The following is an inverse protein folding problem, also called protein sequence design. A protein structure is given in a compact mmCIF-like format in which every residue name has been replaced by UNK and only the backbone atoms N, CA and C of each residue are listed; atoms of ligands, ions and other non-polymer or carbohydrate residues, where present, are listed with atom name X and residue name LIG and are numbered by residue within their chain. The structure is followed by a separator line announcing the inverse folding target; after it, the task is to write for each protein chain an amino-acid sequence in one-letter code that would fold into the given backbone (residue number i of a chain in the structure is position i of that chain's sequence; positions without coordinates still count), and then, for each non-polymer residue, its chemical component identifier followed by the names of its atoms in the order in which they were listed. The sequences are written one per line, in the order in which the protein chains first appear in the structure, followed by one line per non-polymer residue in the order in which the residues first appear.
data_IF_201304378892
#
_entry.id   IF_201304378892
#
_cell.length_a   1.000
_cell.length_b   1.000
_cell.length_c   1.000
_cell.angle_alpha   90.00
_cell.angle_beta   90.00
_cell.angle_gamma   90.00
#
_symmetry.space_group_name_H-M   'P 1'
#
loop_
_entity.id
_entity.type
_entity.pdbx_description
1 polymer ?
#
# COMPACT_ATOMS: atom_id res chain seq x y z
N UNK A 1 28.56 -26.12 -22.82
CA UNK A 1 28.51 -26.78 -23.96
C UNK A 1 26.63 -27.29 -23.74
N UNK A 2 25.97 -26.72 -24.08
CA UNK A 2 24.48 -27.52 -24.83
C UNK A 2 24.92 -28.12 -26.03
N UNK A 3 24.18 -29.20 -26.59
CA UNK A 3 22.49 -29.11 -26.75
C UNK A 3 21.63 -30.21 -26.79
N UNK A 4 20.16 -29.89 -26.72
CA UNK A 4 19.42 -30.52 -27.46
C UNK A 4 19.23 -32.20 -27.79
N UNK A 5 18.04 -32.69 -27.54
CA UNK A 5 16.76 -32.39 -28.37
C UNK A 5 15.60 -34.10 -27.89
N UNK A 6 14.82 -34.07 -27.68
CA UNK A 6 13.01 -34.40 -28.00
C UNK A 6 14.14 -36.20 -27.73
N UNK A 7 12.43 -36.89 -27.68
CA UNK A 7 11.86 -38.44 -27.71
C UNK A 7 11.23 -39.12 -26.71
N UNK A 8 9.42 -39.18 -27.57
CA UNK A 8 8.90 -39.49 -26.82
C UNK A 8 9.11 -40.99 -26.61
N UNK A 9 8.79 -41.62 -25.02
CA UNK A 9 8.49 -42.61 -25.28
C UNK A 9 7.41 -42.86 -23.92
N UNK A 10 6.41 -43.65 -24.00
CA UNK A 10 5.31 -44.21 -23.60
C UNK A 10 5.71 -45.32 -22.68
N UNK A 11 5.90 -45.19 -21.51
CA UNK A 11 5.98 -46.59 -20.54
C UNK A 11 4.31 -46.49 -19.84
N UNK A 12 4.05 -48.09 -20.30
CA UNK A 12 2.96 -48.26 -19.15
C UNK A 12 3.29 -48.40 -17.72
N UNK A 13 2.08 -48.27 -16.74
CA UNK A 13 1.80 -49.41 -15.62
C UNK A 13 2.82 -49.73 -15.07
N UNK A 14 3.46 -48.71 -13.60
CA UNK A 14 2.91 -49.60 -12.40
C UNK A 14 3.82 -48.34 -11.36
N UNK A 15 3.05 -47.66 -10.97
CA UNK A 15 3.86 -46.70 -9.59
C UNK A 15 3.30 -45.71 -9.04
N UNK A 16 1.94 -46.11 -8.25
CA UNK A 16 1.89 -44.88 -7.34
C UNK A 16 3.28 -44.23 -6.61
N UNK A 17 3.65 -43.06 -7.10
CA UNK A 17 4.64 -41.99 -6.78
C UNK A 17 3.12 -41.11 -5.84
N UNK A 18 2.84 -41.50 -4.49
CA UNK A 18 2.36 -40.62 -3.57
C UNK A 18 3.30 -40.34 -2.43
N UNK A 19 3.09 -38.71 -3.09
CA UNK A 19 4.13 -37.81 -2.01
C UNK A 19 5.08 -36.98 -3.09
N UNK A 20 4.36 -35.81 -4.00
CA UNK A 20 5.05 -34.90 -4.29
C UNK A 20 4.05 -33.95 -3.04
N UNK A 21 5.22 -33.68 -1.65
CA UNK A 21 5.08 -32.37 -1.30
C UNK A 21 5.24 -31.21 -2.24
N UNK A 22 3.98 -30.46 -2.72
CA UNK A 22 4.24 -29.50 -3.11
C UNK A 22 4.56 -28.45 -2.16
N UNK A 23 5.71 -28.23 -1.96
CA UNK A 23 5.88 -27.00 -0.75
C UNK A 23 5.64 -25.74 -1.81
N UNK A 24 4.17 -25.51 -1.43
CA UNK A 24 4.00 -23.82 -2.24
C UNK A 24 5.00 -23.28 -0.91
N UNK A 25 5.86 -22.49 -1.59
CA UNK A 25 7.07 -21.50 -0.85
C UNK A 25 5.53 -20.38 -0.30
N UNK A 26 5.27 -20.40 0.82
CA UNK A 26 4.20 -19.46 1.36
C UNK A 26 5.28 -17.93 1.04
N UNK A 27 4.65 -17.63 0.02
CA UNK A 27 5.22 -16.24 0.05
C UNK A 27 4.33 -15.27 1.29
N UNK A 28 5.42 -15.27 1.93
CA UNK A 28 5.16 -14.43 2.85
C UNK A 28 4.86 -12.93 2.39
N UNK A 29 3.43 -12.40 2.06
CA UNK A 29 2.82 -11.44 1.94
C UNK A 29 3.18 -10.47 3.12
N UNK A 30 3.53 -9.34 2.75
CA UNK A 30 3.39 -8.18 3.86
C UNK A 30 2.29 -8.14 4.09
N UNK A 31 1.55 -8.34 6.04
CA UNK A 31 0.31 -7.37 6.30
C UNK A 31 0.46 -5.83 6.43
N UNK A 32 -0.82 -5.47 6.35
CA UNK A 32 -1.18 -3.86 6.53
C UNK A 32 -2.18 -3.59 6.81
N UNK A 33 -2.35 -3.20 8.20
CA UNK A 33 -3.55 -2.75 9.07
C UNK A 33 -4.21 -2.45 8.32
N UNK A 34 -5.66 -1.81 7.98
CA UNK A 34 -6.33 -1.43 7.59
C UNK A 34 -7.50 -0.94 8.42
N UNK A 35 -7.58 0.50 9.13
CA UNK A 35 -8.16 0.83 10.00
C UNK A 35 -9.36 2.05 8.77
N UNK A 36 -11.14 2.46 9.05
CA UNK A 36 -11.31 3.70 8.74
C UNK A 36 -12.50 4.15 10.05
N UNK A 37 -12.47 5.01 9.47
CA UNK A 37 -13.97 5.92 10.20
C UNK A 37 -14.72 5.33 9.45
N UNK A 38 -16.40 6.50 9.43
CA UNK A 38 -17.55 5.43 8.86
C UNK A 38 -17.94 5.81 7.56
N UNK A 39 -17.26 6.89 6.93
CA UNK A 39 -17.37 7.27 5.85
C UNK A 39 -16.43 6.31 4.82
N UNK A 40 -14.87 6.07 5.50
CA UNK A 40 -14.07 5.54 4.99
C UNK A 40 -14.23 4.17 4.39
N UNK A 41 -15.20 3.52 5.67
CA UNK A 41 -16.04 2.21 5.46
C UNK A 41 -16.06 1.49 4.15
N UNK A 42 -16.73 2.67 3.33
CA UNK A 42 -17.18 1.45 1.70
C UNK A 42 -16.11 1.72 0.71
N UNK A 43 -15.06 1.78 1.40
CA UNK A 43 -13.84 1.57 0.30
C UNK A 43 -13.01 0.63 0.67
N UNK A 44 -12.62 -0.13 1.61
CA UNK A 44 -11.78 -0.76 2.32
C UNK A 44 -11.63 -2.22 1.45
N UNK A 45 -12.52 -2.62 0.95
CA UNK A 45 -12.74 -3.46 0.10
C UNK A 45 -12.22 -3.39 -1.16
N UNK A 46 -12.07 -2.12 -1.70
CA UNK A 46 -11.89 -1.93 -2.88
C UNK A 46 -10.39 -1.51 -2.63
N UNK A 47 -9.72 -0.80 -1.68
CA UNK A 47 -8.72 -0.46 -1.54
C UNK A 47 -7.92 -1.81 -1.16
N UNK A 48 -8.45 -2.84 -0.05
CA UNK A 48 -7.59 -4.09 0.23
C UNK A 48 -7.50 -5.19 -0.86
N UNK A 49 -8.37 -4.49 -2.04
CA UNK A 49 -7.83 -5.89 -3.41
C UNK A 49 -7.20 -5.06 -4.08
N UNK A 50 -7.05 -3.70 -4.39
CA UNK A 50 -5.70 -2.82 -4.79
C UNK A 50 -4.48 -2.85 -4.44
N UNK A 51 -4.25 -2.93 -2.91
CA UNK A 51 -3.42 -2.87 -2.18
C UNK A 51 -2.78 -4.96 -2.68
N UNK A 52 -3.39 -5.48 -2.51
CA UNK A 52 -3.04 -6.95 -2.90
C UNK A 52 -2.55 -7.23 -4.34
N UNK A 53 -3.50 -6.38 -5.86
CA UNK A 53 -3.01 -6.18 -6.97
C UNK A 53 -1.71 -5.46 -7.08
N UNK A 54 -1.24 -4.34 -6.45
CA UNK A 54 -0.62 -3.51 -6.95
C UNK A 54 0.76 -3.96 -6.13
N UNK A 55 1.09 -4.23 -5.17
CA UNK A 55 2.13 -4.39 -4.40
C UNK A 55 2.35 -5.92 -3.44
N UNK A 56 0.98 -6.85 -3.66
CA UNK A 56 1.11 -8.25 -2.91
C UNK A 56 1.01 -8.05 -1.48
N UNK A 57 0.86 -7.03 -1.07
CA UNK A 57 0.13 -6.58 0.27
C UNK A 57 -0.76 -7.53 0.71
N UNK A 58 -1.16 -7.91 1.64
CA UNK A 58 -2.32 -8.52 2.44
C UNK A 58 -3.03 -7.28 3.50
N UNK A 59 -4.12 -6.98 3.25
CA UNK A 59 -5.07 -5.43 3.74
C UNK A 59 -5.55 -6.61 4.86
N UNK A 60 -5.20 -6.38 6.55
CA UNK A 60 -5.93 -6.86 7.62
C UNK A 60 -7.13 -5.89 7.48
N UNK A 61 -7.83 -5.94 7.69
CA UNK A 61 -9.53 -5.14 8.28
C UNK A 61 -9.34 -5.13 10.11
N UNK A 62 -9.14 -4.07 10.43
CA UNK A 62 -9.22 -4.02 12.31
C UNK A 62 -10.08 -3.43 12.32
N UNK A 63 -11.07 -3.33 11.78
CA UNK A 63 -12.42 -2.46 11.82
C UNK A 63 -12.08 -0.96 12.10
N UNK A 64 -13.62 -0.45 12.47
CA UNK A 64 -13.85 0.94 12.85
C UNK A 64 -12.94 1.54 13.82
N UNK A 65 -12.48 2.62 13.08
CA UNK A 65 -11.82 3.38 14.60
C UNK A 65 -11.58 4.75 14.52
N UNK A 66 -11.99 5.16 15.77
CA UNK A 66 -13.00 6.63 15.97
C UNK A 66 -11.48 7.47 15.45
N UNK A 67 -11.91 8.79 14.78
CA UNK A 67 -10.91 10.06 14.93
C UNK A 67 -10.26 10.22 16.16
N UNK A 68 -9.20 10.96 16.12
CA UNK A 68 -8.56 11.22 17.08
C UNK A 68 -8.84 13.17 17.48
N UNK A 69 -9.72 13.16 18.30
CA UNK A 69 -10.29 14.37 18.43
C UNK A 69 -8.75 15.69 18.81
N UNK A 70 -7.49 14.98 19.01
CA UNK A 70 -6.82 15.79 19.56
C UNK A 70 -5.90 16.41 18.70
N UNK A 71 -6.22 15.49 17.14
CA UNK A 71 -5.64 15.95 16.25
C UNK A 71 -6.38 17.67 15.58
N UNK A 72 -7.55 18.06 16.38
CA UNK A 72 -7.76 18.61 15.81
C UNK A 72 -7.81 20.04 15.68
N UNK A 73 -7.58 21.56 14.79
CA UNK A 73 -7.25 22.66 14.24
C UNK A 73 -8.32 23.40 14.39
N UNK A 74 -8.72 24.09 15.68
CA UNK A 74 -10.33 25.16 15.35
C UNK A 74 -10.04 26.41 14.12
N UNK A 75 -8.63 26.78 13.98
CA UNK A 75 -8.39 27.87 13.23
C UNK A 75 -8.59 27.32 11.83
N UNK A 76 -8.22 26.08 11.32
CA UNK A 76 -8.29 25.92 10.11
C UNK A 76 -9.44 24.56 9.78
N UNK A 77 -10.24 24.39 10.61
CA UNK A 77 -11.76 23.58 11.29
C UNK A 77 -10.74 22.34 9.88
N UNK A 78 -9.71 21.95 10.41
CA UNK A 78 -8.96 20.60 9.36
C UNK A 78 -8.18 19.65 10.58
N UNK A 79 -7.90 18.53 10.38
CA UNK A 79 -7.13 17.83 11.48
C UNK A 79 -6.02 17.66 11.04
N UNK A 80 -4.96 18.02 12.01
CA UNK A 80 -3.15 17.60 12.25
C UNK A 80 -2.98 15.62 11.29
N UNK A 81 -2.76 16.01 10.15
CA UNK A 81 -2.49 14.70 9.52
C UNK A 81 -1.29 14.00 10.42
N UNK A 82 0.09 14.87 11.46
CA UNK A 82 0.98 14.38 11.73
C UNK A 82 0.53 13.94 12.95
N UNK A 83 -0.46 14.20 13.61
CA UNK A 83 -0.76 14.00 15.13
C UNK A 83 -1.54 12.67 14.55
N UNK A 84 -2.74 12.79 13.77
CA UNK A 84 -3.65 11.36 13.23
C UNK A 84 -2.16 9.90 12.88
N UNK A 85 -1.32 10.18 12.62
CA UNK A 85 -0.64 9.45 11.75
C UNK A 85 0.32 8.40 13.25
N UNK A 86 0.77 9.70 14.45
CA UNK A 86 1.35 9.37 15.52
C UNK A 86 0.42 8.47 16.33
N UNK A 87 -1.10 8.82 16.13
CA UNK A 87 -2.17 7.87 16.54
C UNK A 87 -2.17 6.23 16.25
N UNK A 88 -2.10 6.52 14.92
CA UNK A 88 -2.30 6.10 14.22
C UNK A 88 -0.91 4.10 14.67
N UNK A 89 -0.29 4.81 14.91
CA UNK A 89 1.10 3.95 15.17
C UNK A 89 0.95 3.19 16.44
N UNK A 90 0.17 3.89 17.29
CA UNK A 90 0.03 3.34 18.71
C UNK A 90 -1.05 2.28 18.53
N UNK A 91 -2.27 2.34 17.74
CA UNK A 91 -3.26 1.27 17.52
C UNK A 91 -3.05 0.22 17.00
N UNK A 92 -1.96 0.17 16.05
CA UNK A 92 -1.61 -0.83 15.00
C UNK A 92 -1.42 -2.09 15.58
N UNK A 93 -1.41 -3.30 14.87
CA UNK A 93 -0.99 -4.41 15.48
C UNK A 93 0.17 -5.47 14.62
N UNK A 94 0.34 -5.13 13.47
CA UNK A 94 0.87 -5.58 12.25
C UNK A 94 1.95 -4.49 12.32
N UNK A 95 3.26 -4.30 11.41
CA UNK A 95 4.64 -3.65 11.31
C UNK A 95 4.01 -2.36 10.61
N UNK A 96 2.68 -2.67 9.43
CA UNK A 96 2.02 -1.37 9.11
C UNK A 96 0.98 -0.84 8.88
N UNK A 97 0.93 0.31 8.55
CA UNK A 97 -0.89 0.51 8.92
C UNK A 97 -1.41 1.61 7.50
N UNK A 98 -2.07 1.43 7.43
CA UNK A 98 -3.34 2.59 6.55
C UNK A 98 -4.69 3.14 7.49
N UNK A 99 -4.60 4.08 7.44
CA UNK A 99 -6.09 4.51 8.27
C UNK A 99 -6.97 5.39 7.20
N UNK A 100 -8.33 5.00 6.68
CA UNK A 100 -9.03 6.32 5.70
C UNK A 100 -9.65 6.74 7.01
N UNK A 101 -10.07 8.23 6.98
CA UNK A 101 -10.15 9.08 8.03
C UNK A 101 -11.19 10.48 7.11
N UNK A 102 -12.65 10.31 7.65
CA UNK A 102 -13.43 10.74 7.07
C UNK A 102 -13.30 12.90 7.01
N UNK A 103 -12.59 12.99 7.71
CA UNK A 103 -12.13 14.44 7.73
C UNK A 103 -11.20 15.04 7.01
N UNK A 104 -11.68 16.56 6.43
CA UNK A 104 -10.50 17.16 5.70
C UNK A 104 -9.12 16.84 6.98
N UNK A 105 -7.43 16.88 6.33
CA UNK A 105 -6.12 17.13 6.85
C UNK A 105 -5.32 17.91 6.37
N UNK A 106 -4.48 18.56 6.81
CA UNK A 106 -3.85 19.19 6.57
C UNK A 106 -2.03 18.55 7.09
N UNK A 107 -1.38 19.14 6.91
CA UNK A 107 0.10 19.04 7.13
C UNK A 107 0.86 20.39 6.95
N UNK A 108 2.37 20.45 7.76
CA UNK A 108 2.27 22.00 8.20
C UNK A 108 2.83 22.54 6.73
N UNK A 109 2.78 23.99 6.26
CA UNK A 109 3.30 24.58 5.16
C UNK A 109 2.38 24.48 3.85
N UNK A 110 0.90 23.65 4.15
CA UNK A 110 -0.12 22.72 3.19
C UNK A 110 -1.34 23.76 3.67
N UNK A 111 -2.13 23.70 2.69
CA UNK A 111 -3.24 24.04 2.54
C UNK A 111 -4.42 22.68 3.06
N UNK A 112 -4.13 21.51 2.60
CA UNK A 112 -4.24 20.37 2.57
C UNK A 112 -3.16 19.35 2.15
N UNK A 113 -3.69 18.01 2.62
CA UNK A 113 -3.40 17.05 1.80
C UNK A 113 -4.49 15.88 1.59
N UNK A 114 -4.55 15.18 0.83
CA UNK A 114 -4.98 13.58 0.59
C UNK A 114 -4.67 12.11 1.69
N UNK A 115 -3.22 12.62 1.70
CA UNK A 115 -2.97 11.41 2.78
C UNK A 115 -1.37 11.94 3.35
N UNK A 116 -1.07 12.00 3.94
CA UNK A 116 0.51 11.41 4.45
C UNK A 116 1.10 9.94 4.81
N UNK A 117 2.08 9.55 4.96
CA UNK A 117 3.09 8.64 5.66
C UNK A 117 4.13 8.91 6.37
N UNK A 118 3.95 7.95 6.95
CA UNK A 118 5.75 7.92 7.32
C UNK A 118 6.06 7.02 6.94
N UNK A 119 7.12 7.33 6.12
CA UNK A 119 8.16 6.10 5.50
C UNK A 119 8.16 4.79 6.21
N UNK A 120 8.24 3.41 5.50
CA UNK A 120 8.20 2.06 6.43
C UNK A 120 6.96 2.11 7.48
N UNK A 121 6.29 2.51 7.84
CA UNK A 121 5.53 2.62 8.90
C UNK A 121 3.98 2.48 8.71
N UNK A 122 3.28 3.62 8.35
CA UNK A 122 1.94 4.03 8.26
C UNK A 122 1.80 4.91 7.48
N UNK A 123 0.38 5.27 6.92
CA UNK A 123 -0.43 6.57 6.41
C UNK A 123 -1.85 6.45 6.89
N UNK A 124 -2.17 8.01 6.93
CA UNK A 124 -3.42 8.39 6.95
C UNK A 124 -3.80 9.18 5.50
N UNK A 125 -4.74 8.57 5.15
CA UNK A 125 -5.75 8.57 3.25
C UNK A 125 -6.71 9.45 4.05
N UNK A 126 -7.78 10.55 3.69
CA UNK A 126 -8.66 11.41 4.25
C UNK A 126 -9.57 11.56 2.62
N UNK A 127 -10.67 10.92 2.83
CA UNK A 127 -11.45 10.59 1.79
C UNK A 127 -12.57 12.03 1.46
N UNK A 128 -12.29 13.06 2.20
CA UNK A 128 -13.02 14.07 2.17
C UNK A 128 -12.75 15.38 0.68
N UNK A 129 -11.96 14.77 0.18
CA UNK A 129 -11.60 15.68 -0.97
C UNK A 129 -11.34 14.71 -2.36
N UNK A 130 -11.93 13.96 -2.31
CA UNK A 130 -11.49 12.28 -3.09
C UNK A 130 -13.40 11.88 -3.32
N UNK A 131 -13.80 12.72 -4.24
CA UNK A 131 -15.03 12.29 -4.94
C UNK A 131 -15.34 11.32 -5.63
N UNK A 132 -14.68 10.51 -5.94
CA UNK A 132 -14.96 9.34 -6.20
C UNK A 132 -14.00 8.26 -5.66
N UNK A 133 -14.98 6.58 -5.43
CA UNK A 133 -14.33 5.58 -5.17
C UNK A 133 -12.77 5.65 -5.90
N UNK A 134 -12.58 5.75 -7.12
CA UNK A 134 -11.04 5.37 -7.88
C UNK A 134 -10.33 6.33 -7.09
N UNK A 135 -10.97 7.90 -6.93
CA UNK A 135 -9.42 9.01 -6.58
C UNK A 135 -9.28 8.09 -4.88
N UNK A 136 -9.85 7.57 -3.70
CA UNK A 136 -9.48 7.10 -2.72
C UNK A 136 -8.69 6.22 -2.71
N UNK A 137 -8.75 5.25 -3.58
CA UNK A 137 -8.14 3.93 -3.88
C UNK A 137 -6.80 4.54 -4.75
N UNK A 138 -6.66 5.64 -5.28
CA UNK A 138 -5.84 5.45 -5.89
C UNK A 138 -4.68 6.65 -5.57
N UNK A 139 -5.08 7.23 -4.22
CA UNK A 139 -4.50 8.00 -3.33
C UNK A 139 -3.79 7.40 -2.05
N UNK A 140 -4.86 6.12 -1.70
CA UNK A 140 -4.28 4.87 -1.04
C UNK A 140 -3.10 4.54 -1.51
N UNK A 141 -2.83 4.28 -2.79
CA UNK A 141 -1.81 3.15 -3.32
C UNK A 141 -0.91 3.82 -3.23
N UNK A 142 -1.01 5.79 -3.80
CA UNK A 142 0.37 6.38 -3.48
C UNK A 142 0.97 6.40 -2.07
N UNK A 143 -0.29 6.52 -0.87
CA UNK A 143 0.27 6.36 0.28
C UNK A 143 1.09 4.77 0.85
N UNK A 144 0.33 3.80 0.13
CA UNK A 144 1.43 2.92 0.84
C UNK A 144 2.61 2.32 -0.32
N UNK A 145 2.87 3.40 -1.18
CA UNK A 145 3.94 3.51 -2.02
C UNK A 145 4.60 3.89 -0.91
N UNK A 146 5.06 5.24 -0.32
CA UNK A 146 5.50 6.15 0.72
C UNK A 146 6.03 4.46 1.87
N UNK A 147 4.85 4.03 2.11
CA UNK A 147 5.02 2.89 3.39
C UNK A 147 5.81 1.85 2.67
N UNK A 148 6.02 1.50 1.41
CA UNK A 148 6.84 0.78 0.82
C UNK A 148 8.41 1.13 0.80
N UNK A 149 8.84 2.58 0.76
CA UNK A 149 9.91 3.35 0.70
C UNK A 149 10.15 3.94 -0.10
N UNK A 150 8.83 3.86 -1.80
CA UNK A 150 8.78 4.52 -2.46
C UNK A 150 8.73 5.98 -2.63
N UNK A 151 10.32 6.70 -3.01
CA UNK A 151 9.97 8.91 -2.86
C UNK A 151 8.97 8.85 -3.79
N UNK A 152 8.62 9.97 -3.90
CA UNK A 152 7.56 10.88 -5.46
C UNK A 152 8.42 10.41 -6.31
N UNK A 153 7.91 10.49 -7.95
CA UNK A 153 8.65 9.77 -9.07
C UNK A 153 8.35 10.90 -9.57
N UNK A 154 9.14 10.93 -11.06
CA UNK A 154 8.23 12.36 -12.31
C UNK A 154 8.23 11.65 -12.93
N UNK A 155 7.94 10.31 -13.34
CA UNK A 155 7.71 9.35 -14.68
C UNK A 155 5.92 9.39 -14.22
N UNK A 156 5.31 8.95 -15.33
CA UNK A 156 4.13 8.37 -15.33
C UNK A 156 3.78 7.63 -14.23
N UNK A 157 3.54 7.78 -13.65
CA UNK A 157 3.30 7.29 -12.34
C UNK A 157 2.35 7.65 -11.31
N UNK A 158 2.21 6.57 -10.47
CA UNK A 158 0.82 7.02 -9.03
C UNK A 158 1.62 7.21 -7.86
N UNK A 159 3.06 7.66 -8.41
CA UNK A 159 4.17 8.19 -6.68
C UNK A 159 4.05 9.33 -7.45
N UNK A 160 3.65 9.85 -8.78
CA UNK A 160 3.99 11.43 -9.14
C UNK A 160 3.21 12.03 -7.55
N UNK A 161 3.81 13.04 -7.34
CA UNK A 161 2.85 14.44 -6.30
C UNK A 161 1.88 15.07 -6.79
N UNK A 162 0.80 15.36 -5.75
CA UNK A 162 -0.14 16.09 -6.27
C UNK A 162 -0.50 17.03 -5.44
N UNK A 163 -0.07 18.53 -6.16
CA UNK A 163 -0.78 19.83 -5.11
C UNK A 163 -2.31 19.90 -5.21
N UNK A 164 -3.05 19.41 -6.36
CA UNK A 164 -4.58 19.80 -6.11
C UNK A 164 -5.16 18.29 -6.50
N UNK A 165 -6.28 18.24 -6.65
CA UNK A 165 -7.33 17.05 -7.26
C UNK A 165 -6.92 16.96 -8.80
N UNK A 166 -6.70 17.70 -9.31
CA UNK A 166 -6.94 17.86 -10.94
C UNK A 166 -4.99 16.77 -10.99
N UNK A 167 -4.10 17.24 -10.65
CA UNK A 167 -2.69 16.57 -10.67
C UNK A 167 -3.16 15.28 -10.15
N UNK A 168 -3.79 15.13 -9.10
CA UNK A 168 -3.96 13.70 -8.82
C UNK A 168 -4.75 12.47 -9.79
N UNK A 169 -5.88 13.42 -10.57
CA UNK A 169 -6.60 12.73 -11.48
C UNK A 169 -6.14 12.35 -12.51
N UNK A 170 -5.16 13.36 -12.85
CA UNK A 170 -3.75 12.80 -14.09
C UNK A 170 -2.96 12.23 -14.31
N UNK A 171 -2.10 11.89 -12.77
CA UNK A 171 -1.39 10.63 -12.37
C UNK A 171 -2.13 9.05 -12.76
N UNK A 172 -1.11 8.64 -13.15
CA UNK A 172 -1.93 6.97 -13.30
C UNK A 172 -2.24 6.66 -12.16
N UNK A 173 -2.87 5.40 -12.52
CA UNK A 173 -3.18 5.02 -11.23
C UNK A 173 -2.64 3.49 -10.89
N UNK A 174 -1.12 3.45 -11.08
CA UNK A 174 -0.50 2.07 -11.30
C UNK A 174 1.14 2.65 -11.30
N UNK A 175 2.34 2.18 -10.18
CA UNK A 175 3.62 2.42 -9.83
C UNK A 175 4.26 1.97 -11.56
N UNK A 176 5.38 3.07 -11.94
CA UNK A 176 6.04 2.57 -13.22
C UNK A 176 6.92 1.41 -12.81
N UNK A 177 7.71 1.61 -14.19
CA UNK A 177 8.78 0.23 -14.34
C UNK A 177 9.85 0.54 -13.18
N UNK A 178 9.97 1.82 -13.11
CA UNK A 178 11.35 2.18 -12.20
C UNK A 178 10.91 2.30 -10.58
N UNK A 179 9.66 2.44 -10.39
CA UNK A 179 9.56 2.47 -8.86
C UNK A 179 9.07 0.71 -8.61
N UNK A 180 8.86 -0.19 -9.45
CA UNK A 180 8.19 -1.61 -9.40
C UNK A 180 9.56 -2.15 -9.06
N UNK A 181 10.91 -1.61 -9.85
CA UNK A 181 11.90 -2.11 -9.65
C UNK A 181 12.86 -2.07 -8.29
N UNK A 182 12.32 -0.99 -7.61
CA UNK A 182 12.59 -0.44 -6.34
C UNK A 182 12.21 -1.37 -5.51
N UNK A 183 10.86 -1.59 -5.26
CA UNK A 183 10.21 -2.54 -4.31
C UNK A 183 10.95 -4.40 -4.66
N UNK A 184 11.34 -4.67 -5.80
CA UNK A 184 11.61 -6.03 -6.38
C UNK A 184 13.36 -6.23 -5.34
N UNK A 185 13.87 -5.09 -5.58
CA UNK A 185 15.33 -5.09 -4.87
C UNK A 185 15.61 -5.68 -3.35
N UNK A 186 14.60 -6.37 -3.13
CA UNK A 186 14.44 -7.21 -1.45
C UNK A 186 15.70 -7.83 -1.18
N UNK A 187 16.88 -8.16 -1.51
CA UNK A 187 17.80 -8.86 -1.42
C UNK A 187 18.88 -8.35 -0.68
N UNK A 188 19.26 -7.95 0.73
CA UNK A 188 20.07 -8.06 1.47
C UNK A 188 20.76 -9.20 2.34
N UNK A 189 21.35 -10.20 1.72
CA UNK A 189 21.88 -10.92 3.02
C UNK A 189 23.34 -10.44 3.49
N UNK A 190 23.26 -10.48 5.33
CA UNK A 190 24.24 -9.80 5.32
C UNK A 190 25.72 -10.81 5.08
N UNK A 191 26.81 -10.82 4.63
CA UNK A 191 27.63 -11.33 4.73
C UNK A 191 28.85 -11.56 3.52
N UNK A 192 28.80 -11.01 2.40
CA UNK A 192 28.91 -11.06 1.16
C UNK A 192 30.89 -9.50 1.25
N UNK A 193 31.54 -10.57 2.27
CA UNK A 193 32.88 -9.22 1.99
C UNK A 193 33.36 -9.00 0.27
N UNK A 194 34.06 -8.20 -0.05
CA UNK A 194 33.95 -7.31 -0.89
C UNK A 194 35.59 -8.26 -1.27
#
# INVERSE_FOLDING_TARGET
MAPCCVYGVTCPDNGFITGMRIFIRQVVRMEIDLFYTDGGASFKDAVARRLGRTFGLEARDRGRMRIYEGAWNERRRQYDAYVLLDHLVRCMKSDTAIWLVDPDIFCENVNFVFGLAMYHIAAVVSVFRLDTPGMVVKETIHEAGHILGLPHCRNHCVMRFSNSYEDALLKPDIPCMACRRKLDRKIVEPGMRM
#
